data_IF_301003521554
#
_entry.id   IF_301003521554
#
_cell.length_a   1.000
_cell.length_b   1.000
_cell.length_c   1.000
_cell.angle_alpha   90.00
_cell.angle_beta   90.00
_cell.angle_gamma   90.00
#
_symmetry.space_group_name_H-M   'P 1'
#
loop_
_entity.id
_entity.type
_entity.pdbx_description
1 polymer ?
#
# COMPACT_ATOMS: atom_id res chain seq x y z
N UNK A 1 -29.37 3.09 -33.66
CA UNK A 1 -28.15 3.07 -33.76
C UNK A 1 -27.11 3.88 -33.45
N UNK A 2 -25.78 3.34 -32.97
CA UNK A 2 -25.24 4.59 -32.18
C UNK A 2 -24.73 4.68 -33.49
N UNK A 3 -25.01 6.75 -33.42
CA UNK A 3 -24.09 7.29 -34.18
C UNK A 3 -23.36 8.08 -33.53
N UNK A 4 -21.52 7.90 -34.62
CA UNK A 4 -20.70 8.13 -34.34
C UNK A 4 -20.66 9.66 -35.27
N UNK A 5 -19.49 10.65 -34.25
CA UNK A 5 -18.87 11.99 -34.74
C UNK A 5 -17.57 11.87 -34.53
N UNK A 6 -17.10 12.21 -35.92
CA UNK A 6 -16.06 12.19 -36.28
C UNK A 6 -15.28 13.98 -35.88
N UNK A 7 -14.71 14.03 -35.19
CA UNK A 7 -13.70 15.51 -34.81
C UNK A 7 -12.08 15.40 -35.08
N UNK A 8 -11.71 16.67 -35.57
CA UNK A 8 -10.45 16.56 -35.74
C UNK A 8 -9.44 17.52 -35.09
N UNK A 9 -8.16 17.11 -34.21
CA UNK A 9 -7.73 17.33 -33.48
C UNK A 9 -6.47 18.32 -34.18
N UNK A 10 -5.63 18.48 -33.15
CA UNK A 10 -4.57 19.55 -33.43
C UNK A 10 -3.52 18.94 -33.86
N UNK A 11 -3.24 18.14 -34.10
CA UNK A 11 -2.91 16.82 -35.00
C UNK A 11 -3.15 15.94 -36.41
N UNK A 12 -2.82 16.54 -37.28
CA UNK A 12 -3.50 16.23 -38.48
C UNK A 12 -3.11 14.24 -38.53
N UNK A 13 -2.24 14.08 -37.81
CA UNK A 13 -2.24 12.54 -38.02
C UNK A 13 -3.65 11.67 -36.81
N UNK A 14 -4.05 12.13 -36.05
CA UNK A 14 -5.18 12.14 -35.12
C UNK A 14 -6.15 12.37 -35.72
N UNK A 15 -7.26 11.32 -35.83
CA UNK A 15 -8.57 11.70 -36.04
C UNK A 15 -9.33 11.30 -34.77
N UNK A 16 -10.45 12.11 -34.36
CA UNK A 16 -11.49 11.70 -33.01
C UNK A 16 -12.87 11.04 -33.09
N UNK A 17 -13.21 9.98 -32.84
CA UNK A 17 -14.45 9.36 -33.00
C UNK A 17 -15.17 9.30 -31.58
N UNK A 18 -16.32 10.07 -31.48
CA UNK A 18 -17.00 10.30 -30.38
C UNK A 18 -18.36 9.53 -30.30
N UNK A 19 -19.11 9.49 -29.07
CA UNK A 19 -19.66 8.04 -29.18
C UNK A 19 -21.12 9.05 -28.07
N UNK A 20 -22.36 8.99 -28.54
CA UNK A 20 -23.20 9.32 -27.68
C UNK A 20 -23.27 9.09 -26.33
N UNK A 21 -23.09 8.15 -25.73
CA UNK A 21 -22.49 7.97 -24.32
C UNK A 21 -21.21 7.66 -24.01
N UNK A 22 -20.92 7.69 -22.98
CA UNK A 22 -19.78 7.15 -22.40
C UNK A 22 -19.26 5.93 -22.82
N UNK A 23 -18.04 5.66 -22.98
CA UNK A 23 -17.80 4.13 -23.40
C UNK A 23 -16.46 3.43 -22.19
N UNK A 24 -16.03 4.61 -21.55
CA UNK A 24 -15.04 4.18 -20.67
C UNK A 24 -15.73 4.55 -18.99
N UNK A 25 -15.01 3.98 -17.71
CA UNK A 25 -15.47 4.72 -17.02
C UNK A 25 -14.52 5.32 -15.66
N UNK A 26 -14.35 6.51 -16.64
CA UNK A 26 -13.09 7.64 -16.36
C UNK A 26 -11.24 6.52 -16.28
N UNK A 27 -11.66 5.64 -17.05
CA UNK A 27 -10.06 5.31 -17.64
C UNK A 27 -9.62 5.44 -18.80
N UNK A 28 -8.16 6.01 -19.21
CA UNK A 28 -8.02 5.91 -20.79
C UNK A 28 -7.05 4.74 -20.95
N UNK A 29 -7.36 4.25 -22.04
CA UNK A 29 -6.74 3.13 -22.32
C UNK A 29 -5.70 3.56 -23.75
N UNK A 30 -4.81 3.04 -24.27
CA UNK A 30 -3.39 3.39 -25.06
C UNK A 30 -3.31 2.02 -25.36
N UNK A 31 -3.44 1.80 -26.85
CA UNK A 31 -2.81 0.70 -27.40
C UNK A 31 -1.92 1.14 -28.56
N UNK A 32 -0.71 0.45 -28.34
CA UNK A 32 0.05 0.77 -29.71
C UNK A 32 0.35 -0.32 -30.70
N UNK A 33 -0.23 -1.69 -30.49
CA UNK A 33 0.31 -2.56 -31.19
C UNK A 33 -1.47 -3.63 -30.99
N UNK A 34 -1.34 -4.65 -31.79
CA UNK A 34 -2.22 -5.53 -31.39
C UNK A 34 -2.38 -6.23 -30.35
N UNK A 35 -1.04 -6.70 -29.58
CA UNK A 35 -0.82 -7.60 -29.00
C UNK A 35 -1.47 -7.00 -27.38
N UNK A 36 -1.55 -5.28 -27.23
CA UNK A 36 -1.60 -4.81 -26.26
C UNK A 36 -3.46 -4.54 -26.21
N UNK A 37 -3.71 -5.18 -26.91
CA UNK A 37 -5.25 -5.17 -27.36
C UNK A 37 -6.64 -6.09 -26.56
N UNK A 38 -6.01 -7.22 -25.86
CA UNK A 38 -6.23 -8.07 -25.38
C UNK A 38 -7.92 -7.62 -24.40
N UNK A 39 -8.03 -6.56 -23.78
CA UNK A 39 -8.92 -5.89 -23.31
C UNK A 39 -10.16 -4.97 -23.81
N UNK A 40 -9.79 -4.81 -25.74
CA UNK A 40 -10.46 -4.08 -26.20
C UNK A 40 -10.55 -4.89 -27.81
N UNK A 41 -11.57 -5.82 -28.16
CA UNK A 41 -11.61 -6.34 -29.47
C UNK A 41 -12.11 -5.63 -29.90
N UNK A 42 -12.61 -3.82 -29.92
CA UNK A 42 -12.72 -3.08 -31.36
C UNK A 42 -11.62 -2.65 -31.01
N UNK A 43 -10.50 -2.63 -30.27
CA UNK A 43 -8.87 -1.73 -30.93
C UNK A 43 -8.17 -2.72 -31.48
N UNK A 44 -8.49 -4.07 -30.82
CA UNK A 44 -7.78 -5.30 -32.02
C UNK A 44 -8.19 -5.20 -33.34
N UNK A 45 -9.61 -4.89 -33.47
CA UNK A 45 -10.28 -4.68 -34.96
C UNK A 45 -9.81 -3.90 -35.49
N UNK A 46 -9.51 -2.52 -34.94
CA UNK A 46 -8.92 -1.01 -35.45
C UNK A 46 -7.10 -1.77 -36.02
N UNK A 47 -7.09 -2.33 -35.51
CA UNK A 47 -5.25 -3.04 -36.03
C UNK A 47 -5.17 -3.25 -36.87
N UNK A 48 -6.27 -4.19 -37.32
CA UNK A 48 -6.16 -5.01 -38.78
C UNK A 48 -6.12 -3.94 -39.89
N UNK A 49 -6.20 -2.69 -39.60
CA UNK A 49 -6.19 -1.81 -40.88
C UNK A 49 -4.93 -1.27 -40.92
N UNK A 50 -4.21 -1.81 -41.44
CA UNK A 50 -2.47 -1.57 -41.91
C UNK A 50 -1.82 -0.20 -41.70
N UNK A 51 -3.06 0.97 -41.83
CA UNK A 51 -2.55 2.60 -41.22
C UNK A 51 -2.43 2.62 -39.88
N UNK A 52 -3.36 2.16 -38.94
CA UNK A 52 -3.53 2.20 -37.59
C UNK A 52 -1.68 1.88 -37.05
N UNK A 53 -1.63 3.14 -36.19
CA UNK A 53 -0.39 3.48 -35.22
C UNK A 53 -1.07 3.47 -33.67
N UNK A 54 -1.71 4.15 -33.56
CA UNK A 54 -2.03 4.11 -32.48
C UNK A 54 -3.66 4.15 -31.97
N UNK A 55 -4.21 3.53 -31.45
CA UNK A 55 -5.69 3.75 -30.43
C UNK A 55 -5.84 4.55 -29.57
N UNK A 56 -6.69 5.27 -29.01
CA UNK A 56 -7.03 5.44 -27.46
C UNK A 56 -8.41 5.61 -27.36
N UNK A 57 -8.94 5.16 -26.11
CA UNK A 57 -10.10 4.92 -26.26
C UNK A 57 -9.95 5.47 -24.79
N UNK A 58 -11.55 6.53 -24.23
CA UNK A 58 -11.39 7.68 -23.28
C UNK A 58 -12.54 8.10 -23.12
N UNK A 59 -13.25 8.50 -21.76
CA UNK A 59 -14.36 9.31 -21.87
C UNK A 59 -15.70 8.40 -22.96
N UNK A 60 -15.55 9.34 -23.71
CA UNK A 60 -17.15 9.33 -24.87
C UNK A 60 -16.30 8.67 -25.96
N UNK A 61 -15.17 8.52 -26.84
CA UNK A 61 -14.47 8.60 -27.69
C UNK A 61 -13.04 7.63 -28.33
N UNK A 62 -12.96 7.53 -28.99
CA UNK A 62 -12.14 6.77 -29.53
C UNK A 62 -10.86 7.42 -30.65
N UNK A 63 -9.77 7.87 -30.34
CA UNK A 63 -8.70 8.51 -31.32
C UNK A 63 -7.95 7.93 -31.93
N UNK A 64 -7.76 7.88 -33.08
CA UNK A 64 -6.83 6.90 -33.90
C UNK A 64 -5.50 8.18 -34.50
N UNK A 65 -4.67 7.19 -34.30
CA UNK A 65 -3.11 7.67 -34.76
C UNK A 65 -2.94 7.15 -36.00
N UNK A 66 -2.70 7.64 -37.47
CA UNK A 66 -2.68 6.79 -38.53
C UNK A 66 -1.15 7.02 -38.80
N UNK A 67 -0.68 5.95 -39.61
CA UNK A 67 0.66 6.31 -39.92
C UNK A 67 0.97 6.98 -41.54
N UNK A 68 1.50 7.81 -41.87
CA UNK A 68 1.76 8.90 -43.23
C UNK A 68 1.60 7.92 -44.29
N UNK A 69 0.58 7.12 -44.40
CA UNK A 69 0.55 6.20 -46.09
C UNK A 69 -0.77 6.04 -46.36
N UNK A 70 -2.03 7.60 -45.79
CA UNK A 70 -3.13 7.29 -46.14
C UNK A 70 -3.51 8.65 -45.65
N UNK A 71 -4.18 9.28 -46.40
CA UNK A 71 -4.92 10.46 -45.56
C UNK A 71 -6.07 10.20 -45.00
N UNK A 72 -6.75 11.12 -43.88
CA UNK A 72 -8.00 10.75 -43.10
C UNK A 72 -8.77 11.36 -44.20
N UNK A 73 -9.65 11.60 -44.82
CA UNK A 73 -10.15 12.40 -45.51
C UNK A 73 -10.63 11.11 -47.11
N UNK A 74 -9.50 9.81 -46.86
CA UNK A 74 -10.14 8.62 -47.74
C UNK A 74 -10.59 7.28 -47.16
N UNK A 75 -10.72 7.92 -45.58
CA UNK A 75 -11.05 6.54 -44.76
C UNK A 75 -11.47 6.92 -43.14
N UNK A 76 -11.63 8.07 -43.28
CA UNK A 76 -12.54 8.37 -42.14
C UNK A 76 -13.41 7.84 -42.00
N UNK A 77 -14.97 7.91 -43.11
CA UNK A 77 -16.26 7.27 -42.98
C UNK A 77 -16.43 5.72 -43.05
N UNK A 78 -15.32 5.47 -43.71
CA UNK A 78 -15.07 3.76 -44.01
C UNK A 78 -14.49 3.61 -42.14
N UNK A 79 -13.60 4.08 -41.64
CA UNK A 79 -13.69 3.48 -40.15
C UNK A 79 -14.18 3.84 -38.79
N UNK A 80 -15.10 5.15 -39.30
CA UNK A 80 -16.49 5.43 -38.51
C UNK A 80 -17.97 4.32 -38.79
N UNK A 81 -17.75 4.07 -40.30
CA UNK A 81 -19.00 3.11 -40.52
C UNK A 81 -18.74 1.38 -39.88
N UNK A 82 -17.10 1.39 -40.01
CA UNK A 82 -16.98 0.18 -38.94
C UNK A 82 -17.05 -0.22 -37.28
N UNK A 83 -16.46 0.81 -37.19
CA UNK A 83 -16.98 1.17 -35.48
C UNK A 83 -18.36 0.98 -34.91
N UNK A 84 -18.88 1.70 -35.67
CA UNK A 84 -20.92 2.00 -35.61
C UNK A 84 -21.08 0.35 -36.00
N UNK A 85 -20.93 -0.06 -36.82
CA UNK A 85 -21.01 -1.39 -37.14
C UNK A 85 -21.08 -2.38 -36.18
N UNK A 86 -19.76 -2.45 -35.68
CA UNK A 86 -19.43 -2.89 -34.31
C UNK A 86 -19.85 -2.78 -33.08
N UNK A 87 -20.25 -1.85 -32.77
CA UNK A 87 -21.35 -1.60 -31.59
C UNK A 87 -22.59 -1.53 -31.89
N UNK A 88 -22.92 -1.76 -32.91
CA UNK A 88 -24.91 -2.14 -33.00
C UNK A 88 -24.89 -3.51 -33.46
N UNK A 89 -23.68 -4.29 -33.99
CA UNK A 89 -23.43 -5.79 -33.82
C UNK A 89 -23.65 -6.53 -32.47
N UNK A 90 -23.63 -5.40 -31.31
CA UNK A 90 -23.25 -5.88 -30.12
C UNK A 90 -22.10 -6.06 -29.15
N UNK A 91 -20.88 -5.65 -30.02
CA UNK A 91 -19.14 -6.19 -30.07
C UNK A 91 -19.31 -5.02 -28.99
N UNK A 92 -17.97 -5.76 -27.90
CA UNK A 92 -17.49 -5.48 -26.41
C UNK A 92 -16.58 -4.42 -26.75
N UNK A 93 -16.46 -3.33 -26.74
CA UNK A 93 -15.18 -2.07 -26.65
C UNK A 93 -14.45 -2.62 -25.86
N UNK A 94 -14.63 -2.31 -24.41
CA UNK A 94 -13.75 -3.04 -23.46
C UNK A 94 -14.14 -3.50 -22.79
N UNK A 95 -13.34 -5.13 -22.84
CA UNK A 95 -13.70 -6.15 -21.81
C UNK A 95 -13.41 -5.50 -20.49
N UNK A 96 -14.54 -5.23 -19.59
CA UNK A 96 -13.42 -4.52 -18.42
C UNK A 96 -12.94 -6.06 -17.62
N UNK A 97 -11.78 -6.03 -17.34
CA UNK A 97 -11.03 -6.50 -16.71
C UNK A 97 -11.66 -7.16 -15.34
N UNK A 98 -12.56 -8.10 -15.11
CA UNK A 98 -13.21 -7.95 -13.65
C UNK A 98 -12.40 -8.57 -12.69
N UNK A 99 -11.07 -8.71 -13.39
CA UNK A 99 -9.87 -8.83 -11.99
C UNK A 99 -9.12 -7.15 -11.62
N UNK A 100 -9.09 -6.49 -12.52
CA UNK A 100 -9.33 -5.04 -11.89
C UNK A 100 -9.72 -4.88 -10.51
N UNK A 101 -9.71 -5.35 -9.34
CA UNK A 101 -9.66 -5.24 -8.01
C UNK A 101 -10.44 -3.39 -8.21
N UNK A 102 -11.88 -3.63 -8.10
CA UNK A 102 -12.38 -2.09 -8.49
C UNK A 102 -11.82 -1.29 -7.06
N UNK A 103 -11.48 -0.13 -7.64
CA UNK A 103 -10.53 0.46 -6.81
C UNK A 103 -10.77 0.99 -5.62
N UNK A 104 -10.55 0.73 -4.42
CA UNK A 104 -10.94 0.94 -2.92
C UNK A 104 -11.08 2.14 -2.62
N UNK A 105 -11.77 3.23 -2.28
CA UNK A 105 -11.22 4.46 -1.92
C UNK A 105 -10.54 4.30 -0.51
N UNK A 106 -9.63 5.04 -0.42
CA UNK A 106 -8.47 5.01 0.87
C UNK A 106 -7.82 6.43 0.69
N UNK A 107 -7.30 6.53 2.37
CA UNK A 107 -6.68 7.46 2.52
C UNK A 107 -5.98 7.39 3.24
N UNK A 108 -4.41 8.51 2.95
CA UNK A 108 -3.00 7.20 3.67
C UNK A 108 -2.72 8.98 4.13
N UNK A 109 -2.43 9.35 5.07
CA UNK A 109 -1.59 10.30 5.33
C UNK A 109 -0.31 10.51 6.26
N UNK A 110 0.57 11.27 6.25
CA UNK A 110 1.53 10.76 7.50
C UNK A 110 1.43 11.90 8.86
N UNK A 111 1.99 11.56 9.67
CA UNK A 111 1.88 11.78 11.25
C UNK A 111 3.59 11.43 11.55
N UNK A 112 4.21 12.53 12.06
CA UNK A 112 5.42 12.69 12.59
C UNK A 112 5.28 11.74 13.97
N UNK A 113 6.02 11.24 13.70
CA UNK A 113 6.54 10.30 15.70
C UNK A 113 7.71 10.90 15.93
N UNK A 114 7.99 10.88 17.32
CA UNK A 114 8.66 11.09 18.15
C UNK A 114 10.57 10.91 17.73
N UNK A 115 9.99 9.81 17.08
CA UNK A 115 11.70 9.27 15.93
C UNK A 115 12.39 10.33 15.12
N UNK A 116 13.23 11.44 15.04
CA UNK A 116 13.09 12.17 13.62
C UNK A 116 13.89 11.20 12.43
N UNK A 117 14.20 9.78 12.33
CA UNK A 117 14.27 9.05 11.52
C UNK A 117 13.11 8.07 11.36
N UNK A 118 11.43 8.31 11.87
CA UNK A 118 10.81 7.56 11.34
C UNK A 118 9.66 8.21 11.52
N UNK A 119 8.57 7.82 10.33
CA UNK A 119 7.05 8.27 10.37
C UNK A 119 6.67 7.14 9.82
N UNK A 120 4.82 8.07 10.29
CA UNK A 120 3.65 6.93 10.57
C UNK A 120 2.86 7.33 9.19
N UNK A 121 2.25 6.53 8.28
CA UNK A 121 1.44 6.67 7.69
C UNK A 121 0.50 6.02 7.98
N UNK A 122 -0.66 6.37 8.33
CA UNK A 122 -1.70 6.25 9.04
C UNK A 122 -2.94 5.95 7.60
N UNK A 123 -3.53 4.75 7.22
CA UNK A 123 -4.59 4.22 6.61
C UNK A 123 -5.95 4.30 7.04
N UNK A 124 -7.01 5.06 6.18
CA UNK A 124 -7.99 4.57 6.48
C UNK A 124 -9.21 2.74 6.65
N UNK A 125 -8.63 2.35 6.64
CA UNK A 125 -8.33 0.53 6.74
C UNK A 125 -7.35 0.43 7.31
N UNK A 126 -8.43 -0.77 8.24
CA UNK A 126 -7.18 -2.65 9.13
C UNK A 126 -6.37 -2.95 7.79
N UNK A 127 -4.83 -3.29 8.32
CA UNK A 127 -3.83 -3.63 7.16
C UNK A 127 -3.63 -4.95 8.22
N UNK A 128 -3.65 -5.39 9.33
CA UNK A 128 -3.13 -6.00 10.02
C UNK A 128 -3.90 -6.01 11.51
N UNK A 129 -4.14 -7.74 12.10
CA UNK A 129 -4.15 -7.50 13.55
C UNK A 129 -2.71 -8.02 14.39
N UNK A 130 -1.92 -7.90 13.79
CA UNK A 130 -0.71 -8.65 14.69
C UNK A 130 0.13 -7.98 14.01
N UNK A 131 0.90 -7.12 14.77
CA UNK A 131 2.20 -5.99 14.56
C UNK A 131 2.97 -6.90 14.01
N UNK A 132 4.06 -6.25 12.79
CA UNK A 132 5.01 -7.02 12.18
C UNK A 132 6.54 -6.05 11.71
N UNK A 133 7.51 -6.66 12.16
CA UNK A 133 8.55 -5.44 11.92
C UNK A 133 9.47 -6.11 10.78
N UNK A 134 10.17 -5.68 10.14
CA UNK A 134 10.76 -6.02 9.11
C UNK A 134 11.71 -5.17 9.44
N UNK A 135 13.27 -5.36 9.40
CA UNK A 135 14.85 -4.98 9.29
C UNK A 135 15.25 -4.84 7.88
N UNK A 136 15.30 -5.84 6.94
CA UNK A 136 15.83 -6.35 6.06
C UNK A 136 14.40 -6.78 4.87
N UNK A 137 14.84 -6.75 3.79
CA UNK A 137 14.11 -7.07 2.81
C UNK A 137 13.75 -8.64 2.81
N UNK A 138 14.66 -9.10 2.94
CA UNK A 138 15.09 -10.71 3.22
C UNK A 138 13.88 -11.72 4.51
N UNK A 139 13.33 -10.79 5.25
CA UNK A 139 12.01 -10.86 6.54
C UNK A 139 10.97 -10.66 5.80
N UNK A 140 10.70 -9.66 4.49
CA UNK A 140 9.30 -9.38 4.20
C UNK A 140 8.55 -10.37 3.54
N UNK A 141 8.78 -11.73 3.48
CA UNK A 141 8.18 -12.72 2.80
C UNK A 141 6.28 -12.92 3.02
N UNK A 142 6.34 -12.25 4.25
CA UNK A 142 4.58 -11.82 4.35
C UNK A 142 4.16 -11.03 3.99
N UNK A 143 4.80 -9.92 4.00
CA UNK A 143 4.63 -8.77 3.18
C UNK A 143 4.80 -8.00 1.97
N UNK A 144 3.63 -8.18 1.00
CA UNK A 144 4.33 -7.70 -0.04
C UNK A 144 4.33 -6.12 -0.36
N UNK A 145 3.65 -5.45 0.55
CA UNK A 145 4.19 -4.24 0.86
C UNK A 145 5.34 -3.91 1.34
N UNK A 146 5.67 -4.57 2.22
CA UNK A 146 7.21 -4.35 2.84
C UNK A 146 7.99 -4.57 2.01
N UNK A 147 8.06 -5.78 1.43
CA UNK A 147 9.05 -6.20 0.33
C UNK A 147 9.11 -4.85 -1.28
N UNK A 148 8.37 -4.06 -1.63
CA UNK A 148 8.15 -3.41 -2.14
C UNK A 148 8.50 -1.82 -1.46
N UNK A 149 8.24 -1.63 -0.29
CA UNK A 149 9.18 -0.12 0.35
C UNK A 149 10.28 -0.86 0.44
N UNK A 150 10.81 -1.47 0.88
CA UNK A 150 12.31 -2.02 0.76
C UNK A 150 12.93 -1.82 -0.45
N UNK A 151 12.62 -1.46 -1.62
CA UNK A 151 12.92 -0.96 -2.80
C UNK A 151 13.56 0.61 -2.63
N UNK A 152 13.04 1.58 -1.83
CA UNK A 152 13.27 2.29 -1.80
C UNK A 152 14.56 2.30 -1.22
N UNK A 153 15.56 2.76 -1.71
CA UNK A 153 17.08 2.75 -0.73
C UNK A 153 17.18 3.54 0.39
N UNK A 154 16.83 4.20 0.79
CA UNK A 154 16.55 5.39 2.11
C UNK A 154 15.67 4.60 3.05
N UNK A 155 14.75 3.06 2.98
CA UNK A 155 14.13 3.03 3.19
C UNK A 155 14.59 1.68 4.63
N UNK A 156 15.28 1.67 6.35
CA UNK A 156 15.49 0.72 6.67
C UNK A 156 15.18 -0.01 7.27
N UNK A 157 13.67 0.22 7.64
CA UNK A 157 12.70 -0.57 8.66
C UNK A 157 11.20 -0.36 8.26
N UNK A 158 10.36 -1.34 8.43
CA UNK A 158 9.40 -0.97 8.23
C UNK A 158 8.48 -2.23 9.32
N UNK A 159 7.40 -1.26 10.14
CA UNK A 159 6.84 -1.32 10.89
C UNK A 159 5.61 -1.62 10.40
N UNK A 160 4.03 -3.14 10.81
CA UNK A 160 2.87 -2.60 10.03
C UNK A 160 2.23 -3.10 11.10
N UNK A 161 1.14 -2.24 11.61
CA UNK A 161 0.29 -2.45 12.52
C UNK A 161 -1.16 -2.04 12.79
N UNK A 162 -2.01 -2.45 12.98
CA UNK A 162 -3.66 -2.08 12.97
C UNK A 162 -3.97 -1.41 11.48
N UNK A 163 -4.12 -0.13 11.81
CA UNK A 163 -4.16 1.01 10.34
C UNK A 163 -3.06 1.54 9.55
N UNK A 164 -1.61 1.50 10.35
CA UNK A 164 -0.63 2.63 9.98
C UNK A 164 0.84 1.84 9.61
N UNK A 165 1.65 2.19 8.76
CA UNK A 165 2.64 1.73 8.57
C UNK A 165 3.44 2.58 8.98
N UNK A 166 4.75 2.57 9.92
CA UNK A 166 5.72 3.47 9.95
C UNK A 166 7.14 2.38 9.38
N UNK A 167 7.45 4.20 8.82
CA UNK A 167 8.58 3.80 8.37
C UNK A 167 9.51 4.45 8.63
N UNK A 168 10.63 3.63 8.75
CA UNK A 168 12.34 4.33 9.75
C UNK A 168 13.38 3.95 8.12
N UNK A 169 13.57 5.55 8.38
CA UNK A 169 14.67 5.85 6.56
C UNK A 169 16.19 5.70 7.64
N UNK A 170 17.27 6.04 6.48
CA UNK A 170 18.40 6.20 6.96
C UNK A 170 18.49 7.33 7.06
N UNK A 171 19.81 7.97 7.94
CA UNK A 171 19.96 9.06 8.53
C UNK A 171 20.30 10.46 7.48
N UNK A 172 20.80 10.05 6.20
CA UNK A 172 21.45 10.62 5.23
C UNK A 172 19.87 11.11 4.22
N UNK A 173 18.66 10.90 4.68
CA UNK A 173 17.58 11.74 4.11
C UNK A 173 16.91 12.50 4.51
N UNK A 174 16.22 13.00 4.07
CA UNK A 174 15.08 14.12 5.01
C UNK A 174 14.05 13.71 4.60
N UNK A 175 12.97 13.87 5.42
CA UNK A 175 11.45 13.28 5.31
C UNK A 175 10.45 14.38 4.24
N UNK A 176 11.19 15.75 4.40
CA UNK A 176 10.42 16.92 3.13
C UNK A 176 10.95 16.09 1.52
N UNK A 177 11.68 15.21 1.78
CA UNK A 177 12.01 15.29 0.00
C UNK A 177 11.13 13.60 -0.08
N UNK A 178 11.10 12.60 0.61
CA UNK A 178 10.53 11.36 0.49
C UNK A 178 9.10 10.93 0.76
N UNK A 179 8.35 11.78 1.98
CA UNK A 179 7.03 11.91 2.46
C UNK A 179 6.04 11.34 1.17
N UNK A 180 6.20 12.78 0.17
CA UNK A 180 5.11 12.79 -1.29
C UNK A 180 5.32 11.00 -1.74
N UNK A 181 6.48 10.72 -1.96
CA UNK A 181 6.66 9.17 -2.72
C UNK A 181 6.13 7.98 -2.01
N UNK A 182 6.47 8.16 -1.24
CA UNK A 182 6.00 7.10 -0.02
C UNK A 182 4.38 7.21 0.01
N UNK A 183 3.97 8.03 0.16
CA UNK A 183 2.57 8.00 0.93
C UNK A 183 2.13 7.37 -0.13
N UNK A 184 2.42 8.44 -2.00
CA UNK A 184 1.59 7.68 -2.99
C UNK A 184 2.00 6.77 -3.07
N UNK A 185 2.51 6.00 -3.36
CA UNK A 185 2.98 4.54 -3.12
C UNK A 185 2.43 3.07 -2.30
N UNK A 186 1.62 4.02 -1.13
CA UNK A 186 1.36 3.01 -0.36
C UNK A 186 -0.31 3.19 -0.44
N UNK A 187 -0.59 4.58 -0.85
CA UNK A 187 -1.92 5.00 -1.43
C UNK A 187 -2.25 4.08 -2.53
N UNK A 188 -1.76 3.81 -3.23
CA UNK A 188 -2.13 3.34 -4.77
C UNK A 188 -1.41 1.83 -4.52
N UNK A 189 -0.51 1.13 -3.76
CA UNK A 189 -0.63 -0.08 -3.56
C UNK A 189 -1.67 -0.73 -2.96
N UNK A 190 -2.58 -0.01 -1.85
CA UNK A 190 -3.63 -0.32 -1.46
C UNK A 190 -4.81 -0.49 -2.23
N UNK A 191 -5.21 0.95 -3.24
CA UNK A 191 -6.02 1.18 -3.97
C UNK A 191 -6.14 0.06 -4.98
N UNK A 192 -4.98 -0.34 -5.39
CA UNK A 192 -4.89 -1.14 -6.17
C UNK A 192 -5.29 -3.10 -6.12
N UNK A 193 -5.11 -2.90 -4.76
CA UNK A 193 -6.04 -3.67 -3.95
C UNK A 193 -4.59 -5.36 -3.81
N UNK A 194 -3.30 -4.64 -3.60
CA UNK A 194 -2.04 -5.11 -3.02
C UNK A 194 -1.98 -5.91 -1.69
N UNK A 195 -2.22 -6.78 -1.73
CA UNK A 195 -1.77 -7.35 -0.17
C UNK A 195 -1.23 -7.11 0.69
N UNK A 196 -1.33 -6.02 1.71
CA UNK A 196 -0.66 -5.46 2.73
C UNK A 196 0.72 -6.22 3.31
N UNK A 197 -0.13 -7.57 4.41
CA UNK A 197 0.14 -8.93 5.06
C UNK A 197 -0.55 -9.72 4.15
N UNK A 198 0.23 -11.14 4.20
CA UNK A 198 -0.33 -12.51 4.21
C UNK A 198 -0.33 -12.81 5.31
N UNK A 199 -1.71 -13.08 5.85
CA UNK A 199 -2.06 -13.14 7.84
C UNK A 199 -1.81 -15.18 7.82
N UNK A 200 -1.31 -15.86 6.47
CA UNK A 200 -1.05 -17.05 6.38
C UNK A 200 0.34 -17.22 6.36
N UNK A 201 1.01 -16.16 6.32
CA UNK A 201 2.71 -16.54 6.52
C UNK A 201 3.08 -16.13 7.28
N UNK A 202 2.34 -15.47 8.30
CA UNK A 202 2.64 -14.95 9.67
C UNK A 202 2.64 -16.43 10.64
N UNK A 203 1.61 -16.97 10.58
CA UNK A 203 1.52 -18.39 11.69
C UNK A 203 2.30 -18.99 11.36
N UNK A 204 3.03 -19.60 10.00
CA UNK A 204 4.36 -20.18 9.76
C UNK A 204 5.78 -19.67 10.31
N UNK A 205 5.97 -17.82 10.18
CA UNK A 205 7.36 -17.62 10.25
C UNK A 205 7.18 -17.64 11.99
N UNK A 206 5.97 -17.27 12.84
CA UNK A 206 5.63 -17.20 14.31
C UNK A 206 5.93 -18.20 14.93
N UNK A 207 5.88 -19.65 13.99
CA UNK A 207 5.79 -20.65 14.96
C UNK A 207 7.34 -21.33 15.39
N UNK A 208 8.74 -20.75 14.61
CA UNK A 208 9.73 -20.42 14.52
C UNK A 208 10.26 -19.25 15.67
N UNK A 209 9.21 -18.62 15.90
CA UNK A 209 9.77 -17.86 16.98
C UNK A 209 8.69 -18.29 18.52
N UNK A 210 7.47 -18.87 18.47
CA UNK A 210 6.76 -19.35 19.09
C UNK A 210 6.96 -19.96 20.60
N UNK A 211 8.50 -19.17 21.38
CA UNK A 211 8.63 -19.73 22.71
C UNK A 211 8.84 -18.68 23.27
N UNK A 212 8.00 -17.43 23.21
CA UNK A 212 7.62 -16.33 23.76
C UNK A 212 6.16 -15.93 23.65
N UNK A 213 5.14 -16.55 23.19
CA UNK A 213 4.09 -16.78 23.31
C UNK A 213 3.87 -17.68 24.40
N UNK A 214 4.63 -17.84 25.56
CA UNK A 214 4.11 -18.53 26.67
C UNK A 214 2.99 -18.22 27.04
N UNK A 215 2.01 -19.56 26.79
CA UNK A 215 0.45 -19.42 27.27
C UNK A 215 -0.18 -18.35 28.52
N UNK A 216 -0.18 -17.38 27.69
CA UNK A 216 -0.68 -16.36 29.22
C UNK A 216 -0.83 -16.72 30.66
N UNK A 217 -1.84 -17.76 30.60
CA UNK A 217 -2.34 -18.76 31.33
C UNK A 217 -1.10 -19.64 31.77
N UNK A 218 -0.35 -19.70 31.75
CA UNK A 218 1.38 -20.49 32.26
C UNK A 218 2.25 -19.80 32.62
N UNK A 219 1.88 -18.23 32.65
CA UNK A 219 3.07 -17.23 32.77
C UNK A 219 2.62 -17.20 34.66
N UNK A 220 3.55 -16.69 35.21
CA UNK A 220 3.69 -16.69 37.23
C UNK A 220 2.57 -15.10 37.25
N UNK A 221 2.10 -14.91 38.12
CA UNK A 221 1.22 -13.79 38.67
C UNK A 221 1.37 -12.61 37.92
N UNK A 222 2.91 -12.26 38.26
CA UNK A 222 3.69 -10.83 38.34
C UNK A 222 3.74 -10.71 37.00
N UNK A 223 4.18 -11.47 36.32
CA UNK A 223 4.77 -11.43 34.17
C UNK A 223 2.90 -11.34 33.96
N UNK A 224 1.65 -12.10 34.03
CA UNK A 224 0.68 -11.72 33.73
C UNK A 224 0.16 -9.87 34.08
N UNK A 225 0.37 -9.53 35.38
CA UNK A 225 -0.13 -8.48 35.70
C UNK A 225 0.56 -7.40 34.61
N UNK A 226 1.99 -7.64 34.76
CA UNK A 226 3.09 -6.65 34.00
C UNK A 226 2.49 -6.63 32.46
N UNK A 227 1.78 -7.88 31.92
CA UNK A 227 1.45 -7.93 30.50
C UNK A 227 -0.18 -6.84 30.67
N UNK A 228 -0.93 -6.95 31.68
CA UNK A 228 -1.63 -6.39 31.12
C UNK A 228 -1.68 -4.88 31.41
N UNK A 229 -0.50 -4.39 32.28
CA UNK A 229 -0.60 -3.30 32.54
C UNK A 229 0.38 -2.29 30.92
N UNK A 230 1.08 -3.21 30.74
CA UNK A 230 1.60 -2.92 29.41
C UNK A 230 0.56 -2.84 28.03
N UNK A 231 -0.14 -3.71 27.98
CA UNK A 231 -1.14 -3.84 27.07
C UNK A 231 -2.61 -2.31 27.22
N UNK A 232 -2.71 -2.09 28.65
CA UNK A 232 -3.94 -1.37 28.85
C UNK A 232 -3.45 -0.07 28.79
N UNK A 233 -2.57 0.11 29.42
CA UNK A 233 -1.55 1.86 29.66
C UNK A 233 -0.20 2.07 28.86
N UNK A 234 0.12 1.03 28.42
CA UNK A 234 1.33 1.92 27.58
C UNK A 234 1.02 1.59 26.26
N UNK A 235 0.77 0.30 25.52
CA UNK A 235 0.55 0.13 24.23
C UNK A 235 -0.10 1.27 23.56
N UNK A 236 -1.38 1.49 23.96
CA UNK A 236 -2.08 2.81 23.01
C UNK A 236 -1.24 4.15 22.75
N UNK A 237 -0.42 4.44 24.04
CA UNK A 237 0.73 5.51 23.73
C UNK A 237 1.75 5.35 22.48
N UNK A 238 2.37 4.03 22.86
CA UNK A 238 3.42 3.71 22.08
C UNK A 238 2.81 3.50 20.36
N UNK A 239 1.66 3.02 20.26
CA UNK A 239 1.03 3.08 19.03
C UNK A 239 0.56 4.50 18.31
N UNK A 240 0.22 5.27 19.15
CA UNK A 240 0.10 6.44 18.72
C UNK A 240 1.15 7.32 18.49
N UNK A 241 2.63 7.28 18.88
CA UNK A 241 4.15 7.15 18.70
C UNK A 241 4.38 6.45 17.00
N UNK A 242 3.95 5.48 16.95
CA UNK A 242 4.03 4.40 15.67
C UNK A 242 5.06 3.35 15.91
N UNK A 243 5.18 2.86 17.00
CA UNK A 243 5.87 1.80 17.86
C UNK A 243 4.81 0.68 18.13
N UNK A 244 5.25 -0.15 18.80
CA UNK A 244 4.77 -1.39 19.48
C UNK A 244 5.54 -1.82 20.75
N UNK A 245 4.95 -2.41 21.67
CA UNK A 245 5.83 -2.68 23.12
C UNK A 245 5.45 -4.15 23.12
N UNK A 246 6.19 -4.88 23.43
CA UNK A 246 6.31 -6.39 23.55
C UNK A 246 6.25 -6.42 24.75
N UNK A 247 6.06 -7.27 26.30
CA UNK A 247 6.93 -8.03 27.00
C UNK A 247 7.72 -8.83 26.63
N UNK A 248 9.33 -8.91 27.14
CA UNK A 248 9.93 -9.86 26.97
C UNK A 248 10.24 -10.95 27.84
N UNK A 249 10.13 -10.96 29.24
CA UNK A 249 10.24 -11.56 30.38
C UNK A 249 10.73 -10.60 31.62
N UNK A 250 10.10 -11.23 33.07
CA UNK A 250 10.26 -11.31 33.91
C UNK A 250 11.68 -11.33 34.44
N UNK A 251 12.81 -11.04 35.23
CA UNK A 251 13.24 -11.86 36.56
C UNK A 251 12.51 -11.26 37.97
N UNK A 252 12.34 -11.94 38.68
CA UNK A 252 12.20 -12.23 40.21
C UNK A 252 12.82 -12.26 40.94
N UNK A 253 14.21 -12.80 40.74
CA UNK A 253 15.54 -11.88 41.86
C UNK A 253 15.88 -10.58 41.95
N UNK A 254 15.65 -10.14 40.50
CA UNK A 254 16.00 -8.67 40.11
C UNK A 254 15.10 -7.65 40.13
N UNK A 255 14.08 -7.86 39.85
CA UNK A 255 12.56 -7.44 39.59
C UNK A 255 13.02 -6.88 38.72
N UNK A 256 13.13 -7.29 37.81
CA UNK A 256 13.40 -6.51 36.41
C UNK A 256 12.67 -7.08 35.09
N UNK A 257 11.62 -6.37 34.43
CA UNK A 257 11.10 -6.44 33.87
C UNK A 257 11.78 -6.14 31.79
N UNK A 258 12.25 -6.76 31.39
CA UNK A 258 12.48 -6.73 29.98
C UNK A 258 11.17 -6.68 28.80
N UNK A 259 11.13 -5.47 28.04
CA UNK A 259 10.23 -5.03 27.02
C UNK A 259 11.50 -5.23 25.59
N UNK A 260 10.53 -5.57 25.11
CA UNK A 260 11.09 -5.44 23.42
C UNK A 260 10.27 -4.18 22.17
N UNK A 261 10.95 -3.15 22.35
CA UNK A 261 10.57 -1.77 21.23
C UNK A 261 10.49 -1.85 20.15
N UNK A 262 9.68 -1.91 19.28
CA UNK A 262 9.46 -1.93 17.89
C UNK A 262 9.08 -0.72 17.23
N UNK A 263 8.98 -0.70 16.02
CA UNK A 263 8.71 0.73 14.64
C UNK A 263 9.13 1.91 15.03
N UNK A 264 8.24 2.67 15.20
CA UNK A 264 9.28 3.80 15.64
C UNK A 264 9.71 4.28 16.72
N UNK A 265 9.26 3.66 18.00
CA UNK A 265 10.21 3.61 19.45
C UNK A 265 11.34 2.81 19.57
N UNK A 266 11.65 2.28 18.67
CA UNK A 266 12.90 1.34 18.40
C UNK A 266 13.98 2.11 17.62
N UNK A 267 15.02 2.24 18.77
CA UNK A 267 16.44 3.03 18.01
C UNK A 267 16.12 4.52 18.30
N UNK A 268 14.94 4.93 19.38
CA UNK A 268 15.04 6.02 19.29
C UNK A 268 15.23 6.92 20.75
N UNK A 269 16.55 7.90 20.53
CA UNK A 269 17.70 8.01 22.02
C UNK A 269 16.65 9.30 22.73
N UNK A 270 16.09 9.79 22.24
CA UNK A 270 15.08 10.45 22.77
C UNK A 270 14.13 9.62 24.16
N UNK A 271 13.64 8.88 23.27
CA UNK A 271 12.11 8.40 23.22
C UNK A 271 12.95 6.66 24.24
N UNK A 272 13.68 5.87 23.95
CA UNK A 272 14.34 5.23 25.11
C UNK A 272 14.85 5.17 26.29
N UNK A 273 14.76 6.63 26.78
CA UNK A 273 15.58 7.33 27.84
C UNK A 273 13.56 6.99 28.54
N UNK A 274 12.96 8.38 28.02
CA UNK A 274 11.56 8.78 28.71
C UNK A 274 10.49 7.69 28.95
N UNK A 275 10.44 6.87 28.02
CA UNK A 275 9.72 5.75 28.11
C UNK A 275 10.11 5.06 28.79
N UNK A 276 11.29 4.44 28.38
CA UNK A 276 11.74 3.37 29.66
C UNK A 276 11.04 3.91 31.35
N UNK A 277 11.77 5.10 31.54
CA UNK A 277 11.34 5.63 32.95
C UNK A 277 10.22 5.61 33.26
N UNK A 278 8.97 5.79 32.25
CA UNK A 278 7.53 6.30 32.53
C UNK A 278 7.23 4.67 32.52
N UNK A 279 7.90 3.36 31.70
CA UNK A 279 7.04 2.36 32.45
C UNK A 279 7.37 2.17 33.21
N UNK A 280 8.69 2.63 33.97
CA UNK A 280 9.10 1.56 35.17
C UNK A 280 8.44 1.94 36.00
N UNK A 281 8.20 3.78 36.32
CA UNK A 281 7.45 4.27 37.34
C UNK A 281 6.36 3.89 37.28
N UNK A 282 5.55 3.32 36.30
CA UNK A 282 4.26 3.29 36.02
C UNK A 282 3.77 2.07 36.64
N UNK A 283 5.09 0.81 36.38
CA UNK A 283 4.58 -0.57 36.85
C UNK A 283 5.26 -0.18 38.73
N UNK A 284 6.12 0.51 38.99
CA UNK A 284 6.47 0.36 40.04
C UNK A 284 5.11 0.58 40.84
N UNK A 285 4.22 1.43 40.61
CA UNK A 285 2.89 2.29 41.27
C UNK A 285 1.67 1.24 41.23
N UNK A 286 1.73 0.38 40.21
CA UNK A 286 0.69 -0.27 40.04
C UNK A 286 0.34 -1.65 40.13
N UNK A 287 2.04 -2.38 40.35
CA UNK A 287 2.27 -3.21 40.79
C UNK A 287 2.60 -3.35 42.59
N UNK A 288 3.06 -2.30 43.26
CA UNK A 288 2.98 -1.87 44.48
C UNK A 288 4.53 -2.04 44.78
N UNK A 289 5.53 -2.11 43.71
CA UNK A 289 6.98 -2.70 44.23
C UNK A 289 7.79 -1.34 43.68
N UNK A 290 8.11 -0.63 44.54
CA UNK A 290 9.29 0.50 43.67
C UNK A 290 10.40 -0.32 43.34
N UNK A 291 11.12 -1.50 43.34
CA UNK A 291 12.07 -2.06 43.12
C UNK A 291 12.51 -2.54 41.54
N UNK A 292 11.20 -2.20 41.08
CA UNK A 292 10.85 -2.80 39.59
C UNK A 292 11.97 -1.71 38.92
N UNK A 293 12.61 -2.62 38.11
CA UNK A 293 13.48 -2.02 36.82
C UNK A 293 12.64 -2.39 35.85
N UNK A 294 13.12 -1.73 34.44
CA UNK A 294 12.94 -1.84 33.11
C UNK A 294 13.84 -1.69 32.25
N UNK A 295 14.34 -2.79 31.35
CA UNK A 295 15.00 -3.06 30.06
C UNK A 295 14.17 -2.69 28.90
N UNK A 296 14.66 -1.83 28.07
CA UNK A 296 14.11 -1.78 26.54
C UNK A 296 14.86 -2.23 25.93
N UNK A 297 14.82 -3.29 24.90
CA UNK A 297 15.59 -3.93 23.86
C UNK A 297 14.84 -3.75 22.73
#
# INVERSE_FOLDING_TARGET
>A
MTKITIKETQNPTILKFEFPDFITQNENYEFKNIDETKNSPLAQQLFYLPFVKTVYISGNFIAIERFSIVEWDDVKDAVAEQIEKFVNDGGTILTVDENKSKKQPITVYGETTPNPAALKFVVSRMLTKTPVEYKNIDQTSSSPLAQELFKFPYVKEVFIDENYVSVTKYEINDWQEITLELRTFIKQFIENGGTVIDESLLDIALKDEKVKDANFDSLDETSQKIINILEEYVKPAVAADGGNIVFDSYDDQTDTVKVMMQGACNGCPSSTFTLKSGIENMLKSMLNNDNIKVEAV
#
